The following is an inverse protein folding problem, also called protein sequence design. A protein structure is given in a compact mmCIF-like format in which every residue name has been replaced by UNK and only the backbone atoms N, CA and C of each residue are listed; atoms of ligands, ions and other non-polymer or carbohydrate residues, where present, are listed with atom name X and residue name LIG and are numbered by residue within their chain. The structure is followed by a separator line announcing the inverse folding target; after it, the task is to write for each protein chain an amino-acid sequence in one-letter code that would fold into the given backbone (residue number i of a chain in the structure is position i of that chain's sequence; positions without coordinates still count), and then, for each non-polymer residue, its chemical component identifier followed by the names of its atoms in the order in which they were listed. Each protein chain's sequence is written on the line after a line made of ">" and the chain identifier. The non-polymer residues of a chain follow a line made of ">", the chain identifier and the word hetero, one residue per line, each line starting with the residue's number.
data_IF_625466260935
#
_entry.id   IF_625466260935
#
_cell.length_a   1.000
_cell.length_b   1.000
_cell.length_c   1.000
_cell.angle_alpha   90.00
_cell.angle_beta   90.00
_cell.angle_gamma   90.00
#
_symmetry.space_group_name_H-M   'P 1'
#
loop_
_entity.id
_entity.type
_entity.pdbx_description
1 polymer ?
#
# COMPACT_ATOMS: atom_id res chain seq x y z
N UNK A 1 -18.56 -2.04 -32.73
CA UNK A 1 -17.62 -1.03 -32.21
C UNK A 1 -17.79 -1.23 -30.69
N UNK A 2 -17.48 -2.30 -29.96
CA UNK A 2 -17.66 -2.64 -28.87
C UNK A 2 -16.88 -1.59 -27.89
N UNK A 3 -17.36 -0.84 -26.97
CA UNK A 3 -17.21 -0.03 -26.17
C UNK A 3 -16.67 -0.84 -24.80
N UNK A 4 -15.28 -0.79 -24.41
CA UNK A 4 -15.20 -1.59 -23.29
C UNK A 4 -15.42 -1.16 -22.33
N UNK A 5 -16.04 -1.66 -21.17
CA UNK A 5 -16.61 -0.98 -19.44
C UNK A 5 -14.93 -0.70 -19.00
N UNK A 6 -14.72 0.69 -18.64
CA UNK A 6 -13.83 1.13 -18.17
C UNK A 6 -13.38 -0.12 -16.74
N UNK A 7 -12.79 -0.95 -16.87
CA UNK A 7 -12.17 -1.40 -15.70
C UNK A 7 -11.46 -0.53 -14.89
N UNK A 8 -12.17 -0.23 -13.64
CA UNK A 8 -11.33 0.58 -12.94
C UNK A 8 -10.13 -0.41 -12.34
N UNK A 9 -9.00 0.08 -12.33
CA UNK A 9 -7.88 -0.57 -11.38
C UNK A 9 -8.16 -0.94 -9.91
N UNK A 10 -8.10 -2.72 -9.72
CA UNK A 10 -8.63 -3.11 -8.51
C UNK A 10 -7.67 -2.56 -7.85
N UNK A 11 -6.34 -2.00 -7.83
CA UNK A 11 -5.62 -1.32 -7.05
C UNK A 11 -6.30 -0.07 -6.12
N UNK A 12 -7.03 0.73 -7.11
CA UNK A 12 -7.89 1.64 -6.76
C UNK A 12 -9.00 1.70 -5.89
N UNK A 13 -9.84 0.72 -6.51
CA UNK A 13 -10.72 -0.31 -5.81
C UNK A 13 -10.08 -0.87 -4.64
N UNK A 14 -9.32 -1.11 -3.92
CA UNK A 14 -8.87 -1.61 -2.65
C UNK A 14 -8.67 -0.10 -2.11
N UNK A 15 -7.67 0.89 -2.61
CA UNK A 15 -7.12 1.78 -1.79
C UNK A 15 -8.50 2.48 -1.25
N UNK A 16 -9.78 2.44 -2.22
CA UNK A 16 -11.15 3.46 -1.70
C UNK A 16 -11.54 2.28 -0.21
N UNK A 17 -11.79 1.25 -0.64
CA UNK A 17 -12.78 0.16 0.53
C UNK A 17 -12.01 0.43 1.40
N UNK A 18 -10.52 0.16 1.67
CA UNK A 18 -9.53 0.15 2.49
C UNK A 18 -9.83 1.88 3.60
N UNK A 19 -10.10 2.97 2.63
CA UNK A 19 -10.05 4.12 3.38
C UNK A 19 -11.67 4.09 4.14
N UNK A 20 -12.61 3.64 3.26
CA UNK A 20 -13.83 3.17 3.79
C UNK A 20 -13.97 2.66 5.12
N UNK A 21 -13.48 1.20 5.04
CA UNK A 21 -13.06 0.43 6.37
C UNK A 21 -12.64 1.12 7.21
N UNK A 22 -11.28 1.67 7.01
CA UNK A 22 -10.78 2.35 8.60
C UNK A 22 -11.47 3.40 8.83
N UNK A 23 -12.45 4.32 8.21
CA UNK A 23 -13.27 5.30 8.40
C UNK A 23 -14.13 5.06 9.27
N UNK A 24 -14.84 3.63 8.68
CA UNK A 24 -16.00 3.08 9.75
C UNK A 24 -15.55 2.57 10.85
N UNK A 25 -14.30 1.71 10.63
CA UNK A 25 -13.59 0.92 12.11
C UNK A 25 -13.41 2.09 13.04
N UNK A 26 -12.33 2.83 12.57
CA UNK A 26 -11.83 4.28 13.94
C UNK A 26 -13.05 4.75 14.27
N UNK A 27 -14.06 5.39 13.45
CA UNK A 27 -15.00 5.93 13.65
C UNK A 27 -16.36 5.15 14.68
N UNK A 28 -16.22 4.38 14.57
CA UNK A 28 -17.45 3.61 15.59
C UNK A 28 -16.48 2.93 16.87
N UNK A 29 -15.33 2.91 16.77
CA UNK A 29 -14.39 2.44 17.90
C UNK A 29 -14.52 4.03 18.71
N UNK A 30 -14.07 5.66 17.91
CA UNK A 30 -14.30 6.57 19.00
C UNK A 30 -15.55 6.91 19.31
N UNK A 31 -16.82 6.52 18.85
CA UNK A 31 -18.01 6.99 18.95
C UNK A 31 -18.66 6.41 20.09
N UNK A 32 -17.89 4.67 20.23
CA UNK A 32 -18.79 3.54 20.79
C UNK A 32 -17.85 3.79 22.27
N UNK A 33 -16.35 3.59 22.27
CA UNK A 33 -15.43 3.50 22.98
C UNK A 33 -15.41 5.50 24.08
N UNK A 34 -14.33 5.88 23.10
CA UNK A 34 -13.02 6.78 23.20
C UNK A 34 -13.90 8.46 23.80
N UNK A 35 -15.06 8.87 23.19
CA UNK A 35 -15.81 9.54 23.26
C UNK A 35 -16.46 9.83 24.61
N UNK A 36 -17.59 8.56 24.59
CA UNK A 36 -17.73 8.37 25.79
C UNK A 36 -17.18 8.02 27.15
N UNK A 37 -15.83 7.40 27.10
CA UNK A 37 -15.08 7.79 28.11
C UNK A 37 -14.56 8.74 28.44
N UNK A 38 -14.24 9.50 27.71
CA UNK A 38 -13.21 11.29 27.44
C UNK A 38 -14.47 11.82 28.62
N UNK A 39 -16.11 11.54 27.94
CA UNK A 39 -16.90 12.14 28.55
C UNK A 39 -17.58 12.12 30.00
N UNK A 40 -17.28 10.89 30.22
CA UNK A 40 -17.40 10.31 31.33
C UNK A 40 -16.05 10.97 32.39
N UNK A 41 -14.75 11.02 31.75
CA UNK A 41 -14.10 11.88 32.68
C UNK A 41 -13.80 12.95 33.05
N UNK A 42 -14.41 13.98 31.82
CA UNK A 42 -14.61 15.53 32.10
C UNK A 42 -15.48 15.72 32.91
N UNK A 43 -16.71 14.93 32.97
CA UNK A 43 -17.43 15.18 33.72
C UNK A 43 -17.60 15.39 35.21
N UNK A 44 -17.32 13.88 35.37
CA UNK A 44 -16.09 13.72 37.17
C UNK A 44 -15.28 14.53 37.26
N UNK A 45 -14.49 15.02 36.41
CA UNK A 45 -13.61 16.40 37.15
C UNK A 45 -14.27 17.40 37.28
N UNK A 46 -15.31 17.64 36.44
CA UNK A 46 -16.06 19.12 36.56
C UNK A 46 -16.98 19.00 37.95
N UNK A 47 -17.30 17.52 38.30
CA UNK A 47 -18.16 17.72 39.74
C UNK A 47 -17.24 17.97 41.13
N UNK A 48 -15.75 17.06 40.54
CA UNK A 48 -14.70 17.54 41.70
C UNK A 48 -14.71 18.99 41.73
N UNK A 49 -14.34 19.55 40.87
CA UNK A 49 -14.09 20.83 40.79
C UNK A 49 -15.24 21.68 41.54
N UNK A 50 -15.99 21.94 41.05
CA UNK A 50 -17.59 22.23 41.65
C UNK A 50 -17.26 21.91 43.18
N UNK A 51 -17.24 20.90 43.50
CA UNK A 51 -16.87 20.59 45.01
C UNK A 51 -16.23 21.55 45.76
N UNK A 52 -15.45 22.25 45.17
CA UNK A 52 -14.19 22.73 46.05
C UNK A 52 -13.00 22.04 46.43
N UNK A 53 -12.96 21.20 46.11
CA UNK A 53 -11.75 20.25 46.53
C UNK A 53 -10.54 20.51 45.54
N UNK A 54 -9.24 20.45 46.77
CA UNK A 54 -7.83 20.57 45.86
C UNK A 54 -7.85 18.92 44.69
N UNK A 55 -8.13 19.86 43.58
CA UNK A 55 -7.98 18.87 42.14
C UNK A 55 -6.56 19.48 41.32
N UNK A 56 -6.13 18.25 40.97
CA UNK A 56 -4.86 18.07 40.13
C UNK A 56 -5.67 17.17 39.12
N UNK A 57 -5.96 17.87 37.77
CA UNK A 57 -6.77 17.64 36.57
C UNK A 57 -5.26 16.31 36.35
N UNK A 58 -6.13 15.03 35.88
CA UNK A 58 -5.77 13.96 35.52
C UNK A 58 -5.91 14.12 33.95
N UNK A 59 -4.64 13.82 33.35
CA UNK A 59 -4.94 13.62 31.86
C UNK A 59 -4.71 12.50 31.46
N UNK A 60 -6.11 11.61 31.62
CA UNK A 60 -5.95 10.69 30.82
C UNK A 60 -5.70 10.44 29.32
N UNK A 61 -5.55 9.56 28.75
CA UNK A 61 -5.68 8.84 27.64
C UNK A 61 -6.37 9.36 26.60
N UNK A 62 -7.80 8.79 26.98
CA UNK A 62 -8.99 8.81 26.41
C UNK A 62 -9.31 10.74 26.02
N UNK A 63 -8.97 11.28 26.91
CA UNK A 63 -9.22 13.04 26.72
C UNK A 63 -7.99 13.73 26.29
N UNK A 64 -7.01 12.88 25.72
CA UNK A 64 -6.21 13.49 24.83
C UNK A 64 -6.22 12.75 23.71
N UNK A 65 -6.68 11.94 23.21
CA UNK A 65 -6.90 11.60 21.67
C UNK A 65 -8.39 11.43 21.77
N UNK A 66 -9.29 12.74 22.14
CA UNK A 66 -10.93 12.74 22.09
C UNK A 66 -11.18 12.98 20.81
N UNK A 67 -10.16 13.85 20.08
CA UNK A 67 -10.45 15.19 19.17
C UNK A 67 -10.44 14.82 17.96
N UNK A 68 -11.28 15.41 17.11
CA UNK A 68 -11.37 14.94 15.31
C UNK A 68 -9.74 14.80 14.70
N UNK A 69 -9.04 15.54 15.13
CA UNK A 69 -7.81 15.41 14.82
C UNK A 69 -7.16 14.02 14.72
N UNK A 70 -7.00 13.44 16.22
CA UNK A 70 -6.57 12.46 16.44
C UNK A 70 -7.36 11.04 15.58
N UNK A 71 -8.57 11.23 15.47
CA UNK A 71 -9.39 10.25 15.22
C UNK A 71 -8.70 10.46 13.42
N UNK A 72 -8.66 11.68 12.60
CA UNK A 72 -8.24 11.69 11.17
C UNK A 72 -7.08 11.29 10.98
N UNK A 73 -5.69 11.13 11.57
CA UNK A 73 -5.11 11.04 11.78
C UNK A 73 -4.33 9.38 12.19
N UNK A 74 -5.66 9.09 13.04
CA UNK A 74 -5.68 7.09 13.10
C UNK A 74 -6.58 6.53 11.58
N UNK A 75 -6.98 7.15 11.25
CA UNK A 75 -7.54 7.09 10.01
C UNK A 75 -6.82 7.03 8.87
N UNK A 76 -6.12 7.47 8.68
CA UNK A 76 -5.09 8.15 7.61
C UNK A 76 -3.77 7.09 7.86
N UNK A 77 -3.53 6.91 8.82
CA UNK A 77 -2.42 5.87 9.75
C UNK A 77 -2.79 4.66 9.15
N UNK A 78 -4.21 3.65 9.68
CA UNK A 78 -4.29 2.58 8.95
C UNK A 78 -4.73 2.48 7.42
N UNK A 79 -5.08 4.08 6.87
CA UNK A 79 -5.01 3.56 5.14
C UNK A 79 -3.73 3.42 4.90
N UNK A 80 -2.78 4.22 5.15
CA UNK A 80 -1.61 4.10 4.90
C UNK A 80 -0.70 2.28 4.67
N UNK A 81 -1.15 2.13 6.39
CA UNK A 81 -0.79 0.55 6.65
C UNK A 81 -1.22 -0.44 5.05
N UNK A 82 -3.21 -0.06 5.33
CA UNK A 82 -3.45 -1.17 4.22
C UNK A 82 -2.83 -0.88 2.84
N UNK A 83 -2.52 0.10 2.79
CA UNK A 83 -1.68 0.18 1.39
C UNK A 83 -0.57 -0.62 1.14
N UNK A 84 0.49 -0.11 2.11
CA UNK A 84 1.49 -0.49 2.46
C UNK A 84 1.41 -2.00 2.53
N UNK A 85 0.70 -2.61 3.30
CA UNK A 85 0.11 -4.01 3.47
C UNK A 85 0.23 -4.83 1.88
N UNK A 86 -0.54 -4.03 0.96
CA UNK A 86 -1.13 -5.07 0.21
C UNK A 86 -0.06 -4.79 -0.78
N UNK A 87 0.94 -3.73 -0.93
CA UNK A 87 2.47 -3.60 -1.58
C UNK A 87 3.11 -4.92 -0.92
N UNK A 88 3.35 -4.50 0.16
CA UNK A 88 4.42 -5.78 0.76
C UNK A 88 3.75 -7.23 0.51
N UNK A 89 2.81 -7.44 0.28
CA UNK A 89 2.22 -8.97 -0.07
C UNK A 89 2.73 -8.87 -1.47
N UNK A 90 2.72 -8.49 -2.48
CA UNK A 90 2.59 -8.34 -3.92
C UNK A 90 4.34 -8.39 -4.09
N UNK A 91 5.41 -7.80 -3.37
CA UNK A 91 6.40 -7.81 -3.36
C UNK A 91 6.72 -9.13 -2.92
N UNK A 92 6.29 -9.56 -1.98
CA UNK A 92 6.81 -10.76 -1.37
C UNK A 92 6.24 -11.90 -2.46
N UNK A 93 4.92 -12.03 -2.85
CA UNK A 93 4.88 -12.93 -4.41
C UNK A 93 5.75 -12.80 -5.45
N UNK A 94 6.48 -11.26 -5.66
CA UNK A 94 7.25 -11.15 -6.89
C UNK A 94 8.63 -11.92 -6.44
N UNK A 95 8.92 -11.84 -5.16
CA UNK A 95 10.21 -12.54 -4.65
C UNK A 95 10.45 -13.79 -4.57
N UNK A 96 9.07 -14.63 -4.10
CA UNK A 96 9.14 -16.15 -4.15
C UNK A 96 9.40 -16.45 -5.52
N UNK A 97 9.08 -15.83 -6.98
CA UNK A 97 9.21 -15.97 -8.29
C UNK A 97 10.70 -16.06 -8.84
N UNK A 98 11.57 -14.93 -8.02
CA UNK A 98 12.90 -15.62 -8.24
C UNK A 98 13.84 -16.66 -7.73
N UNK A 99 13.25 -16.85 -6.74
CA UNK A 99 13.86 -18.64 -6.58
C UNK A 99 13.36 -19.62 -7.39
N UNK A 100 12.51 -19.37 -8.33
CA UNK A 100 11.86 -20.24 -9.06
C UNK A 100 12.96 -20.84 -9.95
N UNK A 101 13.84 -21.37 -10.32
CA UNK A 101 14.80 -21.84 -11.52
C UNK A 101 13.35 -21.80 -12.82
N UNK A 102 13.00 -20.89 -13.68
CA UNK A 102 11.69 -21.08 -14.91
C UNK A 102 12.42 -21.43 -15.99
N UNK A 103 13.68 -21.27 -16.11
CA UNK A 103 14.78 -21.64 -17.44
C UNK A 103 15.82 -22.51 -16.90
N UNK A 104 15.61 -23.45 -16.95
CA UNK A 104 16.26 -24.66 -16.79
C UNK A 104 17.35 -24.85 -17.98
N UNK A 105 18.95 -24.41 -17.98
CA UNK A 105 19.52 -23.60 -19.34
C UNK A 105 20.82 -24.77 -18.14
N UNK A 106 20.96 -26.27 -19.11
CA UNK A 106 22.54 -26.68 -19.07
C UNK A 106 23.65 -25.94 -18.66
N UNK A 107 24.10 -26.17 -17.76
CA UNK A 107 25.77 -24.90 -18.30
C UNK A 107 26.31 -25.67 -19.26
N UNK A 108 26.52 -24.23 -20.04
CA UNK A 108 27.50 -24.73 -21.27
C UNK A 108 26.55 -24.89 -22.53
N UNK A 109 25.83 -24.67 -22.35
CA UNK A 109 24.81 -25.10 -23.50
C UNK A 109 24.39 -23.65 -24.21
N UNK A 110 24.63 -23.12 -25.57
CA UNK A 110 24.14 -21.95 -26.06
C UNK A 110 23.16 -21.55 -26.63
N UNK A 111 21.78 -20.92 -26.13
CA UNK A 111 21.04 -21.02 -26.11
C UNK A 111 20.54 -20.21 -27.91
N UNK A 112 20.37 -20.85 -28.47
CA UNK A 112 19.76 -20.40 -30.51
C UNK A 112 17.88 -19.70 -30.22
N UNK A 113 18.12 -18.59 -31.18
CA UNK A 113 17.10 -17.88 -31.09
C UNK A 113 15.49 -18.56 -31.91
N UNK A 114 15.98 -20.09 -31.98
CA UNK A 114 15.31 -20.56 -32.61
C UNK A 114 14.73 -21.63 -31.33
N UNK A 115 14.98 -22.20 -30.50
CA UNK A 115 14.68 -23.08 -28.96
C UNK A 115 13.87 -21.92 -27.91
N UNK A 116 14.26 -20.75 -28.30
CA UNK A 116 13.85 -19.58 -27.45
C UNK A 116 11.97 -19.70 -27.03
N UNK A 117 11.60 -20.58 -28.25
CA UNK A 117 10.29 -20.55 -28.05
C UNK A 117 9.81 -22.06 -26.88
N UNK A 118 10.71 -22.94 -26.94
CA UNK A 118 10.66 -24.02 -26.45
C UNK A 118 11.21 -24.02 -24.55
N UNK A 119 11.42 -22.60 -24.36
CA UNK A 119 12.03 -22.39 -23.14
C UNK A 119 10.45 -21.60 -22.57
N UNK A 120 10.39 -20.52 -23.55
CA UNK A 120 9.32 -20.00 -23.38
C UNK A 120 7.29 -20.96 -23.13
N UNK A 121 7.59 -21.85 -23.48
CA UNK A 121 6.66 -22.99 -23.20
C UNK A 121 6.73 -23.43 -21.51
N UNK A 122 7.32 -23.34 -20.87
CA UNK A 122 7.52 -23.51 -19.60
C UNK A 122 7.18 -22.78 -18.52
N UNK A 123 7.56 -21.29 -19.29
CA UNK A 123 6.59 -20.11 -18.24
C UNK A 123 5.16 -20.00 -18.56
N UNK A 124 4.94 -20.11 -19.82
CA UNK A 124 3.55 -20.18 -20.38
C UNK A 124 2.65 -21.21 -19.39
N UNK A 125 2.72 -22.35 -19.26
CA UNK A 125 2.50 -23.62 -18.21
C UNK A 125 1.98 -22.90 -17.02
N UNK A 126 2.67 -22.11 -16.45
CA UNK A 126 2.55 -21.03 -15.29
C UNK A 126 0.75 -20.81 -15.11
N UNK A 127 0.34 -20.95 -13.81
CA UNK A 127 -0.90 -20.08 -13.79
C UNK A 127 -1.22 -19.18 -14.39
N UNK A 128 -2.31 -18.32 -14.52
CA UNK A 128 -2.34 -17.11 -15.46
C UNK A 128 -1.84 -16.04 -14.49
N UNK A 129 -2.59 -16.08 -12.62
CA UNK A 129 -1.66 -14.88 -12.22
C UNK A 129 -0.43 -15.36 -12.09
N UNK A 130 0.11 -16.27 -11.85
CA UNK A 130 1.62 -16.32 -11.85
C UNK A 130 2.50 -15.45 -13.12
N UNK A 131 1.85 -15.88 -14.29
CA UNK A 131 2.27 -15.29 -15.78
C UNK A 131 2.59 -13.54 -15.67
N UNK A 132 2.02 -13.26 -15.02
CA UNK A 132 1.64 -11.60 -14.75
C UNK A 132 2.49 -11.21 -14.08
N UNK A 133 3.10 -11.81 -13.16
CA UNK A 133 4.45 -11.63 -12.21
C UNK A 133 5.30 -10.65 -13.24
N UNK A 134 6.40 -10.32 -12.55
CA UNK A 134 7.34 -9.32 -13.58
C UNK A 134 8.27 -10.33 -14.07
N UNK A 135 8.69 -11.17 -13.16
CA UNK A 135 9.80 -12.01 -13.77
C UNK A 135 9.66 -12.95 -15.04
N UNK A 136 8.07 -14.04 -14.73
CA UNK A 136 7.78 -14.61 -15.50
C UNK A 136 7.75 -13.43 -17.18
N UNK A 137 6.80 -12.36 -17.34
CA UNK A 137 6.47 -11.38 -18.28
C UNK A 137 7.59 -10.97 -19.09
N UNK A 138 9.30 -10.71 -18.14
CA UNK A 138 9.88 -9.95 -18.34
C UNK A 138 10.78 -11.26 -19.28
N UNK A 139 10.26 -12.10 -18.73
CA UNK A 139 11.31 -13.67 -19.56
C UNK A 139 10.95 -14.35 -20.63
N UNK A 140 9.36 -14.29 -20.58
CA UNK A 140 8.15 -14.25 -22.14
C UNK A 140 8.90 -13.10 -23.11
N UNK A 141 8.96 -11.60 -22.52
CA UNK A 141 9.07 -10.61 -23.40
C UNK A 141 10.38 -10.50 -23.95
N UNK A 142 11.55 -11.17 -23.39
CA UNK A 142 12.79 -11.04 -23.31
C UNK A 142 13.23 -12.09 -24.28
N UNK A 143 12.60 -13.47 -24.80
CA UNK A 143 12.80 -14.62 -25.18
C UNK A 143 12.06 -14.20 -26.61
N UNK A 144 11.05 -13.63 -26.17
CA UNK A 144 10.33 -13.14 -27.99
C UNK A 144 10.68 -12.19 -28.48
N UNK A 145 11.23 -11.15 -27.94
CA UNK A 145 12.51 -10.36 -28.48
C UNK A 145 13.72 -11.21 -29.29
N UNK A 146 14.31 -12.21 -28.20
CA UNK A 146 15.43 -12.68 -28.94
C UNK A 146 15.16 -13.60 -30.17
N UNK A 147 14.16 -14.28 -29.94
CA UNK A 147 13.81 -15.31 -30.96
C UNK A 147 13.41 -14.33 -32.51
N UNK A 148 12.63 -13.18 -32.35
CA UNK A 148 12.93 -12.10 -33.51
C UNK A 148 14.34 -11.68 -33.93
N UNK A 149 15.21 -10.90 -33.06
CA UNK A 149 16.15 -10.09 -33.42
C UNK A 149 17.20 -10.94 -33.69
N UNK A 150 17.55 -11.86 -32.90
CA UNK A 150 19.00 -12.58 -32.50
C UNK A 150 20.05 -11.70 -31.72
N UNK A 151 19.48 -10.75 -31.00
CA UNK A 151 20.53 -9.68 -30.75
C UNK A 151 20.06 -9.75 -29.27
N UNK A 152 21.24 -9.85 -28.40
CA UNK A 152 21.36 -10.01 -27.33
C UNK A 152 21.85 -8.16 -26.60
N UNK A 153 22.00 -7.85 -26.92
CA UNK A 153 21.88 -6.01 -26.39
C UNK A 153 20.68 -5.35 -26.94
N UNK A 154 20.16 -6.03 -27.38
CA UNK A 154 18.39 -5.62 -27.53
C UNK A 154 17.80 -5.83 -26.51
N UNK A 155 17.90 -7.28 -26.51
CA UNK A 155 17.04 -7.83 -24.94
C UNK A 155 17.23 -7.30 -23.93
N UNK A 156 18.58 -7.31 -23.82
CA UNK A 156 19.18 -6.70 -22.36
C UNK A 156 18.36 -5.15 -22.08
N UNK A 157 18.30 -4.47 -23.43
CA UNK A 157 17.82 -3.27 -22.80
C UNK A 157 16.39 -3.28 -22.94
N UNK A 158 15.66 -4.17 -23.64
CA UNK A 158 14.17 -4.25 -23.32
C UNK A 158 13.99 -4.74 -21.86
N UNK A 159 14.73 -5.84 -21.43
CA UNK A 159 14.82 -5.95 -20.03
C UNK A 159 14.91 -5.12 -19.20
N UNK A 160 15.79 -4.04 -19.29
CA UNK A 160 16.18 -3.29 -18.37
C UNK A 160 14.92 -2.00 -18.40
N UNK A 161 14.53 -1.88 -19.51
CA UNK A 161 13.37 -0.72 -19.93
C UNK A 161 11.97 -1.72 -18.90
N UNK A 162 11.80 -2.75 -19.10
CA UNK A 162 10.88 -3.01 -18.12
C UNK A 162 10.93 -2.85 -16.79
N UNK A 163 12.15 -3.35 -16.05
CA UNK A 163 12.46 -3.47 -15.10
C UNK A 163 12.59 -1.90 -14.67
N UNK A 164 12.83 -0.91 -15.18
CA UNK A 164 12.77 0.64 -14.78
C UNK A 164 10.92 1.40 -15.09
N UNK A 165 10.04 0.67 -15.86
CA UNK A 165 8.70 0.76 -15.97
C UNK A 165 8.00 0.57 -14.73
N UNK A 166 8.67 -0.82 -13.98
CA UNK A 166 8.02 -1.47 -13.22
C UNK A 166 8.26 -0.27 -11.92
N UNK A 167 9.47 -0.09 -11.92
CA UNK A 167 10.18 0.73 -10.45
C UNK A 167 9.36 1.78 -10.75
N UNK A 168 9.48 2.70 -11.68
CA UNK A 168 8.38 4.34 -11.97
C UNK A 168 7.22 3.82 -11.24
N UNK A 169 6.80 2.95 -11.67
CA UNK A 169 5.29 2.26 -11.63
C UNK A 169 4.94 2.33 -9.99
N UNK A 170 5.64 1.78 -9.25
CA UNK A 170 6.07 1.23 -7.70
C UNK A 170 6.21 2.62 -6.83
N UNK A 171 7.06 3.77 -7.56
CA UNK A 171 7.27 4.74 -6.65
C UNK A 171 5.95 5.86 -6.71
N UNK A 172 5.08 5.44 -7.93
CA UNK A 172 4.28 6.38 -8.11
C UNK A 172 2.80 5.83 -7.27
N UNK A 173 3.02 4.48 -7.38
CA UNK A 173 1.83 3.69 -6.23
C UNK A 173 1.93 3.94 -5.05
N UNK A 174 3.64 4.35 -4.69
CA UNK A 174 3.62 4.41 -3.30
C UNK A 174 2.97 6.19 -2.70
N UNK A 175 3.16 7.00 -3.84
CA UNK A 175 3.34 8.71 -3.23
C UNK A 175 1.76 9.31 -3.23
N UNK A 176 0.69 8.05 -2.40
CA UNK A 176 -0.08 8.20 -2.08
C UNK A 176 0.23 8.01 -0.06
N UNK A 177 0.90 6.96 -0.23
CA UNK A 177 1.36 6.85 1.05
C UNK A 177 2.30 7.52 1.56
N UNK A 178 3.13 8.98 0.63
CA UNK A 178 3.92 9.62 0.97
C UNK A 178 2.99 11.27 1.39
N UNK A 179 1.99 11.74 0.82
CA UNK A 179 0.78 12.95 0.82
C UNK A 179 0.20 12.11 2.35
N UNK A 180 -0.23 11.27 2.43
CA UNK A 180 -0.40 11.03 3.30
C UNK A 180 0.62 10.74 4.87
N UNK A 181 2.25 10.81 5.00
CA UNK A 181 2.54 11.58 5.98
C UNK A 181 2.48 12.36 5.84
N UNK A 182 2.81 13.51 4.81
CA UNK A 182 2.65 14.65 5.35
C UNK A 182 1.48 15.18 6.06
N UNK A 183 0.38 14.76 5.30
CA UNK A 183 -1.16 14.73 6.10
C UNK A 183 -1.42 14.56 7.31
N UNK A 184 -0.80 13.85 8.13
CA UNK A 184 -0.91 13.10 9.71
C UNK A 184 0.02 14.64 10.68
N UNK A 185 1.01 14.77 10.29
CA UNK A 185 1.61 15.97 10.79
C UNK A 185 0.90 16.95 10.87
N UNK A 186 0.50 17.76 9.70
CA UNK A 186 -0.16 18.93 9.34
C UNK A 186 -1.63 19.25 10.26
N UNK A 187 -2.13 17.84 10.27
CA UNK A 187 -2.94 18.17 10.71
C UNK A 187 -3.38 17.66 12.33
N UNK A 188 -2.44 17.06 12.74
CA UNK A 188 -1.97 17.33 14.23
C UNK A 188 -1.35 18.90 15.03
N UNK A 189 -0.54 19.81 14.03
CA UNK A 189 -0.42 20.84 14.25
C UNK A 189 -1.73 21.84 14.23
N UNK A 190 -2.74 21.36 13.04
CA UNK A 190 -4.16 21.86 13.15
C UNK A 190 -4.60 21.99 14.62
N UNK A 191 -4.56 20.30 14.90
CA UNK A 191 -5.18 20.16 16.49
C UNK A 191 -4.22 21.25 17.67
N UNK A 192 -3.04 21.08 17.44
CA UNK A 192 -2.19 21.57 18.62
C UNK A 192 -2.44 23.67 18.36
N UNK A 193 -2.92 24.09 17.47
CA UNK A 193 -3.24 25.25 17.46
C UNK A 193 -4.61 25.61 18.06
N UNK A 194 -5.40 24.67 17.81
CA UNK A 194 -6.66 25.17 17.90
C UNK A 194 -6.62 24.77 19.86
N UNK A 195 -6.06 23.66 20.24
CA UNK A 195 -5.77 23.62 21.74
C UNK A 195 -5.48 24.62 22.48
N UNK A 196 -4.66 25.57 21.64
CA UNK A 196 -4.21 26.58 21.95
C UNK A 196 -5.08 27.76 22.29
N UNK A 197 -6.29 27.94 21.82
CA UNK A 197 -7.06 28.56 21.12
C UNK A 197 -8.45 28.59 21.64
N UNK A 198 -8.72 27.53 22.34
CA UNK A 198 -9.94 27.10 23.54
C UNK A 198 -8.92 26.71 24.87
N UNK A 199 -8.03 27.02 25.28
CA UNK A 199 -6.92 27.27 26.43
C UNK A 199 -7.12 28.94 26.88
#
# INVERSE_FOLDING_TARGET
>A
MRMSKPRIPSEFAFQVLALLAAVIVVHAFYVGLIRPSADAQLAAQAALQASGAAFVPERSLYVVIRDFEQEACFILMIWALAIMGLKAWTTRQEATMLERNLIQVTEGTTLLPQDARNYARGIEALAEAEQELLLPRTLLNALSRFSTTANIPAVSEAVREQCDIEADKLDSELSMVRYISWAIPSIGFIGTVRGIGDA
#
